data_IF_865086705490
#
_entry.id   IF_865086705490
#
_cell.length_a   1.000
_cell.length_b   1.000
_cell.length_c   1.000
_cell.angle_alpha   90.00
_cell.angle_beta   90.00
_cell.angle_gamma   90.00
#
_symmetry.space_group_name_H-M   'P 1'
#
loop_
_entity.id
_entity.type
_entity.pdbx_description
1 polymer ?
#
# COMPACT_ATOMS: atom_id res chain seq x y z
N UNK A 1 13.76 21.67 12.30
CA UNK A 1 13.26 20.05 12.73
C UNK A 1 11.71 19.38 12.68
N UNK A 2 11.53 19.02 11.23
CA UNK A 2 10.14 18.87 11.63
C UNK A 2 10.36 17.09 12.01
N UNK A 3 10.00 16.59 12.97
CA UNK A 3 9.66 15.17 13.76
C UNK A 3 8.46 14.82 13.01
N UNK A 4 9.04 13.77 11.94
CA UNK A 4 7.76 12.84 10.60
C UNK A 4 8.22 11.30 11.42
N UNK A 5 9.05 11.15 12.53
CA UNK A 5 9.69 10.07 12.30
C UNK A 5 9.45 8.59 13.11
N UNK A 6 7.25 8.65 12.80
CA UNK A 6 6.78 7.94 12.83
C UNK A 6 5.57 7.44 11.29
N UNK A 7 5.23 6.69 11.62
CA UNK A 7 3.53 6.18 10.22
C UNK A 7 2.76 6.83 10.86
N UNK A 8 2.11 7.98 10.23
CA UNK A 8 1.39 8.59 10.63
C UNK A 8 -0.07 8.31 10.32
N UNK A 9 -1.57 8.48 10.99
CA UNK A 9 -2.77 8.50 10.79
C UNK A 9 -3.11 9.16 9.19
N UNK A 10 -2.35 9.93 9.11
CA UNK A 10 -2.73 10.09 7.71
C UNK A 10 -2.08 9.63 6.43
N UNK A 11 -1.21 9.26 6.68
CA UNK A 11 -0.38 8.00 5.69
C UNK A 11 -0.39 6.33 5.82
N UNK A 12 -1.46 6.67 6.79
CA UNK A 12 -2.26 5.04 7.04
C UNK A 12 -3.55 4.71 6.21
N UNK A 13 -4.09 6.26 6.06
CA UNK A 13 -5.03 6.63 5.42
C UNK A 13 -4.48 6.23 3.86
N UNK A 14 -3.88 7.11 3.36
CA UNK A 14 -3.56 7.15 1.88
C UNK A 14 -3.07 5.56 1.79
N UNK A 15 -2.35 4.82 2.54
CA UNK A 15 -2.11 3.64 2.10
C UNK A 15 -3.41 2.40 1.40
N UNK A 16 -4.00 3.03 3.04
CA UNK A 16 -5.68 2.36 3.10
C UNK A 16 -6.47 2.33 1.01
N UNK A 17 -6.50 3.78 1.48
CA UNK A 17 -7.11 4.40 -0.26
C UNK A 17 -6.72 3.69 -1.02
N UNK A 18 -4.94 3.80 -1.24
CA UNK A 18 -4.34 2.75 -2.34
C UNK A 18 -4.90 1.40 -2.61
N UNK A 19 -4.39 0.45 -1.53
CA UNK A 19 -4.91 -0.97 -1.28
C UNK A 19 -6.30 -1.46 -1.42
N UNK A 20 -7.27 -0.81 -1.10
CA UNK A 20 -8.74 -0.72 -1.74
C UNK A 20 -9.01 -0.49 -2.86
N UNK A 21 -8.06 0.40 -3.79
CA UNK A 21 -8.04 0.71 -5.05
C UNK A 21 -7.57 -0.47 -5.85
N UNK A 22 -6.10 -1.26 -5.35
CA UNK A 22 -5.68 -2.27 -5.95
C UNK A 22 -6.45 -3.49 -6.11
N UNK A 23 -7.75 -3.79 -5.67
CA UNK A 23 -8.38 -5.18 -5.87
C UNK A 23 -9.40 -4.58 -6.99
N UNK A 24 -9.45 -3.63 -7.63
CA UNK A 24 -9.92 -3.00 -8.70
C UNK A 24 -9.34 -2.94 -10.19
N UNK A 25 -8.26 -2.37 -9.55
CA UNK A 25 -7.23 -2.38 -10.66
C UNK A 25 -6.96 -3.58 -11.92
N UNK A 26 -6.76 -2.91 -12.97
CA UNK A 26 -6.66 -3.59 -14.31
C UNK A 26 -5.22 -3.29 -15.03
N UNK A 27 -4.35 -4.54 -14.96
CA UNK A 27 -2.70 -4.14 -15.18
C UNK A 27 -2.24 -4.96 -15.70
N UNK A 28 -1.08 -4.60 -17.05
CA UNK A 28 -0.52 -5.66 -17.56
C UNK A 28 0.14 -7.01 -16.62
N UNK A 29 0.40 -8.40 -16.70
CA UNK A 29 1.10 -8.92 -16.23
C UNK A 29 2.05 -8.49 -15.27
N UNK A 30 3.04 -8.50 -15.97
CA UNK A 30 4.34 -7.64 -15.36
C UNK A 30 4.89 -6.74 -14.26
N UNK A 31 3.09 -6.12 -14.09
CA UNK A 31 3.34 -5.08 -13.34
C UNK A 31 2.78 -5.38 -12.49
N UNK A 32 2.26 -6.57 -12.02
CA UNK A 32 1.65 -7.41 -10.45
C UNK A 32 2.62 -7.57 -10.05
N UNK A 33 4.19 -7.96 -10.59
CA UNK A 33 5.18 -8.41 -9.99
C UNK A 33 5.85 -7.11 -9.02
N UNK A 34 5.84 -6.00 -9.93
CA UNK A 34 6.21 -4.48 -8.85
C UNK A 34 5.23 -4.08 -8.13
N UNK A 35 3.83 -4.02 -7.87
CA UNK A 35 2.84 -4.41 -7.46
C UNK A 35 3.46 -5.42 -5.97
N UNK A 36 3.32 -6.27 -6.73
CA UNK A 36 3.55 -7.33 -5.26
C UNK A 36 5.11 -7.15 -4.41
N UNK A 37 6.34 -6.46 -5.21
CA UNK A 37 7.33 -6.08 -4.45
C UNK A 37 7.60 -4.62 -3.33
N UNK A 38 6.34 -4.03 -4.22
CA UNK A 38 6.27 -2.68 -3.14
C UNK A 38 5.30 -2.95 -1.67
N UNK A 39 3.90 -4.02 -1.90
CA UNK A 39 3.59 -4.37 -0.97
C UNK A 39 4.34 -5.56 0.27
N UNK A 40 5.11 -5.93 -0.54
CA UNK A 40 6.47 -6.58 0.76
C UNK A 40 7.21 -5.56 1.14
N UNK A 41 7.48 -4.38 0.60
CA UNK A 41 8.25 -3.71 1.65
C UNK A 41 7.54 -2.76 2.28
N UNK A 42 6.56 -2.58 1.90
CA UNK A 42 5.31 -1.94 3.16
C UNK A 42 5.14 -2.72 4.04
N UNK A 43 4.91 -4.28 3.86
CA UNK A 43 5.21 -5.19 5.41
C UNK A 43 6.49 -5.16 6.02
N UNK A 44 7.64 -4.86 5.39
CA UNK A 44 8.76 -4.32 5.57
C UNK A 44 9.17 -3.80 6.54
N UNK A 45 8.83 -2.71 6.02
CA UNK A 45 8.38 -1.15 7.00
C UNK A 45 7.64 -0.81 8.61
N UNK A 46 6.49 -1.50 8.04
CA UNK A 46 5.73 -2.14 9.39
C UNK A 46 6.39 -2.56 10.02
N UNK A 47 7.25 -3.84 9.74
CA UNK A 47 7.92 -4.50 10.64
C UNK A 47 8.78 -3.84 11.83
N UNK A 48 9.63 -2.83 10.89
CA UNK A 48 11.07 -2.27 11.31
C UNK A 48 10.63 -0.73 11.75
N UNK A 49 9.24 -0.55 11.78
CA UNK A 49 8.44 1.13 11.82
C UNK A 49 9.46 2.40 11.03
N UNK A 50 9.29 1.88 9.91
CA UNK A 50 10.39 2.70 8.82
C UNK A 50 9.23 3.70 8.21
N UNK A 51 9.37 4.42 9.30
CA UNK A 51 8.31 5.77 8.53
C UNK A 51 8.83 5.97 6.95
N UNK A 52 9.78 6.37 6.31
CA UNK A 52 10.48 6.76 5.18
C UNK A 52 9.94 5.79 4.38
N UNK A 53 10.40 4.27 4.35
CA UNK A 53 10.47 2.86 3.77
C UNK A 53 8.87 3.12 3.33
N UNK A 54 7.87 3.30 4.34
CA UNK A 54 6.73 2.79 4.56
C UNK A 54 5.70 4.00 3.24
N UNK A 55 6.11 5.20 3.74
CA UNK A 55 5.78 6.53 2.39
C UNK A 55 6.22 6.54 1.33
N UNK A 56 7.36 6.04 0.79
CA UNK A 56 8.12 5.73 -0.38
C UNK A 56 7.04 4.64 -1.11
N UNK A 57 7.10 3.87 -0.28
CA UNK A 57 6.40 2.45 -1.05
C UNK A 57 4.58 2.83 -1.56
N UNK A 58 4.15 3.43 -0.68
CA UNK A 58 2.92 3.67 -1.11
C UNK A 58 3.02 4.96 -2.38
N UNK A 59 3.55 5.73 -2.60
CA UNK A 59 3.86 6.58 -3.33
C UNK A 59 3.97 5.92 -4.70
N UNK A 60 5.28 5.11 -4.76
CA UNK A 60 5.40 3.87 -5.69
C UNK A 60 4.08 3.03 -5.67
N UNK A 61 3.57 2.60 -5.44
CA UNK A 61 2.08 1.73 -5.09
C UNK A 61 1.27 2.90 -6.22
N UNK A 62 0.96 4.03 -5.67
CA UNK A 62 -0.25 4.90 -6.48
C UNK A 62 0.89 5.42 -7.94
N UNK A 63 2.01 5.69 -8.01
CA UNK A 63 2.30 5.38 -9.51
C UNK A 63 2.54 4.49 -10.54
N UNK A 64 2.53 3.40 -9.82
CA UNK A 64 2.10 1.96 -10.60
C UNK A 64 0.70 1.52 -10.91
N UNK A 65 -0.36 2.69 -10.09
CA UNK A 65 -1.69 2.05 -10.75
C UNK A 65 -2.23 2.49 -11.85
N UNK A 66 -3.09 2.11 -12.59
CA UNK A 66 -3.99 2.03 -13.54
C UNK A 66 -3.55 3.79 -14.42
N UNK A 67 -2.51 4.26 -14.90
CA UNK A 67 -3.25 5.59 -15.60
C UNK A 67 -3.87 5.66 -16.23
N UNK A 68 -4.75 7.03 -15.46
CA UNK A 68 -6.40 7.15 -16.28
C UNK A 68 -6.17 8.18 -17.71
N UNK A 69 -5.09 7.68 -18.31
CA UNK A 69 -4.89 8.01 -19.62
C UNK A 69 -5.63 6.95 -20.88
N UNK A 70 -6.84 7.30 -21.09
CA UNK A 70 -7.14 6.93 -22.63
C UNK A 70 -6.27 7.24 -23.46
N UNK A 71 -5.57 5.96 -23.62
CA UNK A 71 -4.48 5.93 -25.16
C UNK A 71 -5.51 5.52 -26.07
N UNK A 72 -5.88 6.61 -26.98
CA UNK A 72 -6.09 6.01 -28.43
C UNK A 72 -5.09 5.95 -29.15
N UNK A 73 -5.19 4.63 -29.74
CA UNK A 73 -4.22 4.07 -30.81
C UNK A 73 -2.89 3.29 -30.04
N UNK A 74 -2.97 2.69 -29.11
CA UNK A 74 -2.11 1.53 -28.43
C UNK A 74 -2.58 0.33 -28.59
N UNK A 75 -1.94 -1.02 -29.11
CA UNK A 75 -2.61 -2.06 -29.05
C UNK A 75 -2.73 -2.28 -27.74
N UNK A 76 -4.13 -2.99 -27.61
CA UNK A 76 -4.88 -3.71 -26.60
C UNK A 76 -4.16 -4.79 -26.11
N UNK A 77 -2.43 -4.09 -24.77
CA UNK A 77 -1.86 -4.98 -24.53
C UNK A 77 -3.26 -5.37 -23.29
N UNK A 78 -3.59 -6.59 -23.09
CA UNK A 78 -4.21 -7.82 -22.41
C UNK A 78 -3.85 -7.13 -20.57
N UNK A 79 -4.78 -6.56 -20.15
CA UNK A 79 -4.64 -6.62 -18.75
C UNK A 79 -5.37 -7.53 -17.69
N UNK A 80 -4.98 -7.86 -16.78
CA UNK A 80 -5.30 -8.85 -16.00
C UNK A 80 -5.73 -8.17 -14.69
N UNK A 81 -7.21 -8.64 -13.92
CA UNK A 81 -7.37 -8.32 -12.75
C UNK A 81 -6.10 -8.85 -11.47
N UNK A 82 -5.55 -8.18 -10.34
CA UNK A 82 -4.90 -8.97 -9.46
C UNK A 82 -4.97 -10.52 -9.45
N UNK A 83 -3.82 -10.98 -9.54
CA UNK A 83 -3.87 -12.22 -9.05
C UNK A 83 -3.69 -12.46 -7.62
N UNK A 84 -3.78 -13.92 -7.48
CA UNK A 84 -4.40 -14.44 -5.51
C UNK A 84 -2.88 -13.80 -4.82
N UNK A 85 -1.53 -13.89 -5.38
CA UNK A 85 -0.42 -13.41 -4.68
C UNK A 85 -0.16 -12.23 -4.00
N UNK A 86 -0.98 -11.25 -4.78
CA UNK A 86 -1.30 -9.88 -4.81
C UNK A 86 -1.99 -9.13 -3.88
N UNK A 87 -3.49 -10.30 -3.48
CA UNK A 87 -4.33 -10.49 -3.03
C UNK A 87 -4.02 -10.43 -1.60
N UNK A 88 -3.26 -12.09 -1.53
CA UNK A 88 -3.11 -12.02 -0.37
C UNK A 88 -2.03 -11.41 0.28
N UNK A 89 -1.18 -10.78 -0.32
CA UNK A 89 -0.16 -9.40 -0.02
C UNK A 89 -1.31 -8.13 0.44
N UNK A 90 -1.91 -7.85 -0.15
CA UNK A 90 -2.86 -6.61 0.23
C UNK A 90 -3.77 -6.82 1.77
N UNK A 91 -4.03 -8.05 1.57
CA UNK A 91 -4.86 -8.60 2.95
C UNK A 91 -3.76 -8.59 4.26
N UNK A 92 -2.36 -9.22 4.34
CA UNK A 92 -1.34 -8.91 5.15
C UNK A 92 -1.54 -7.54 5.26
N UNK A 93 -1.42 -6.56 4.52
CA UNK A 93 -0.66 -5.42 4.78
C UNK A 93 -1.73 -4.30 5.57
N UNK A 94 -3.13 -4.51 5.03
CA UNK A 94 -4.40 -4.28 5.96
C UNK A 94 -4.42 -4.68 6.98
N UNK A 95 -4.12 -6.30 7.59
CA UNK A 95 -3.91 -6.37 9.09
C UNK A 95 -2.78 -5.67 9.60
N UNK A 96 -1.75 -5.30 8.77
CA UNK A 96 -0.49 -5.27 9.54
C UNK A 96 -1.23 -3.20 10.05
N UNK A 97 -1.66 -2.81 9.04
CA UNK A 97 -2.22 -1.43 9.72
C UNK A 97 -2.84 -1.54 10.95
N UNK A 98 -4.14 -2.46 10.78
CA UNK A 98 -5.24 -2.82 12.27
C UNK A 98 -4.29 -3.01 13.39
N UNK A 99 -3.33 -3.86 13.31
CA UNK A 99 -2.38 -4.36 14.43
C UNK A 99 -1.76 -3.09 15.31
N UNK A 100 -1.02 -2.21 14.05
CA UNK A 100 -0.53 -1.34 14.81
C UNK A 100 -1.58 0.57 15.93
N UNK A 101 -2.71 0.05 14.40
CA UNK A 101 -3.25 1.31 15.08
C UNK A 101 -3.48 0.92 16.16
N UNK A 102 -4.13 -0.76 16.89
CA UNK A 102 -4.42 -1.07 18.06
C UNK A 102 -3.61 -0.92 19.29
N UNK A 103 -2.03 -1.49 19.27
CA UNK A 103 -1.17 -0.87 20.01
C UNK A 103 -1.27 0.72 20.32
N UNK A 104 -1.05 1.63 19.37
CA UNK A 104 -1.29 3.31 19.57
C UNK A 104 -2.48 3.39 20.43
N UNK A 105 -3.21 2.50 20.18
CA UNK A 105 -4.86 3.44 21.12
C UNK A 105 -4.87 2.56 22.27
N UNK A 106 -3.76 1.63 22.69
CA UNK A 106 -3.88 1.14 23.62
C UNK A 106 -3.05 2.07 24.69
N UNK A 107 -1.91 2.65 24.29
CA UNK A 107 -1.32 3.43 25.27
C UNK A 107 -1.84 5.01 25.68
N UNK A 108 -2.92 4.96 25.21
CA UNK A 108 -3.37 5.93 26.23
C UNK A 108 -4.58 6.31 26.94
N UNK A 109 -4.99 5.18 26.97
CA UNK A 109 -5.64 4.50 28.23
C UNK A 109 -5.47 4.16 29.53
N UNK A 110 -4.35 4.71 30.41
CA UNK A 110 -3.75 4.37 31.46
C UNK A 110 -3.50 5.73 32.58
N UNK A 111 -4.67 6.49 32.70
CA UNK A 111 -4.26 7.31 33.79
C UNK A 111 -5.23 8.13 34.27
N UNK A 112 -5.99 7.69 35.02
CA UNK A 112 -7.08 8.41 36.62
C UNK A 112 -6.74 7.59 37.54
#
# INVERSE_FOLDING_TARGET
MVTADRIDAELIEDARAVLDDIVSWKLVPPRWDVVAAFLRNLLAALDTDDAEGFRDAVLELELTGPARYTRVGHAEATVTSARDDVLELVGAVVDGLDVDRSLSEDTAEGHD
#
